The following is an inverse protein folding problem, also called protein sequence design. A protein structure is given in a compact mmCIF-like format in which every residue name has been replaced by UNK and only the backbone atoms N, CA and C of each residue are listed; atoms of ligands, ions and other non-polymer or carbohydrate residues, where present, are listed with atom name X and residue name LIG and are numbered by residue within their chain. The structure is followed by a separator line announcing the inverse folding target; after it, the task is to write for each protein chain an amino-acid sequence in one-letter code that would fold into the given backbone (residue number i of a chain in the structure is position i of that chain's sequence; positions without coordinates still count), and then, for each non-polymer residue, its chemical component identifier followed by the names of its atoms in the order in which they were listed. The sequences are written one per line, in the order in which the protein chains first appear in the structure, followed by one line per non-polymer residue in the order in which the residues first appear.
data_IF_460786793625
#
_entry.id   IF_460786793625
#
_cell.length_a   1.000
_cell.length_b   1.000
_cell.length_c   1.000
_cell.angle_alpha   90.00
_cell.angle_beta   90.00
_cell.angle_gamma   90.00
#
_symmetry.space_group_name_H-M   'P 1'
#
loop_
_entity.id
_entity.type
_entity.pdbx_description
1 polymer ?
#
# COMPACT_ATOMS: atom_id res chain seq x y z
N UNK A 1 7.10 7.18 -30.85
CA UNK A 1 6.58 6.66 -29.64
C UNK A 1 7.99 6.35 -29.00
N UNK A 2 8.11 6.33 -27.35
CA UNK A 2 8.90 5.81 -26.49
C UNK A 2 8.97 4.18 -26.92
N UNK A 3 9.64 3.15 -27.69
CA UNK A 3 9.68 2.12 -27.87
C UNK A 3 10.02 1.42 -26.09
N UNK A 4 9.35 0.25 -25.60
CA UNK A 4 9.26 -0.58 -24.21
C UNK A 4 8.99 -0.15 -23.13
N UNK A 5 7.92 0.48 -23.12
CA UNK A 5 7.14 0.13 -21.70
C UNK A 5 6.22 -1.80 -21.57
N UNK A 6 7.22 -1.90 -20.96
CA UNK A 6 6.41 -3.54 -21.35
C UNK A 6 4.98 -3.96 -20.70
N UNK A 7 4.79 -4.64 -21.37
CA UNK A 7 3.08 -4.92 -20.97
C UNK A 7 2.64 -5.39 -19.85
N UNK A 8 1.79 -5.51 -19.23
CA UNK A 8 1.44 -5.55 -17.75
C UNK A 8 1.79 -7.17 -17.25
N UNK A 9 1.26 -7.75 -18.05
CA UNK A 9 1.56 -9.43 -18.00
C UNK A 9 2.84 -9.35 -17.63
N UNK A 10 3.89 -8.71 -18.92
CA UNK A 10 5.42 -8.92 -18.63
C UNK A 10 5.66 -8.07 -17.29
N UNK A 11 5.37 -7.00 -16.75
CA UNK A 11 5.55 -6.73 -15.46
C UNK A 11 5.17 -7.27 -14.26
N UNK A 12 4.18 -8.36 -14.43
CA UNK A 12 3.35 -8.87 -13.57
C UNK A 12 4.39 -10.12 -13.10
N UNK A 13 5.24 -10.98 -14.43
CA UNK A 13 6.13 -11.68 -13.99
C UNK A 13 7.60 -11.59 -13.79
N UNK A 14 8.30 -10.07 -14.10
CA UNK A 14 9.41 -9.95 -14.86
C UNK A 14 9.58 -7.93 -14.01
N UNK A 15 8.74 -7.49 -13.25
CA UNK A 15 8.86 -6.29 -13.01
C UNK A 15 9.72 -6.21 -11.80
N UNK A 16 10.10 -5.22 -11.02
CA UNK A 16 10.88 -5.16 -10.08
C UNK A 16 12.00 -5.13 -10.57
N UNK A 17 13.56 -5.30 -9.48
CA UNK A 17 15.06 -5.61 -9.26
C UNK A 17 15.61 -7.41 -9.17
N UNK A 18 14.25 -7.81 -9.19
CA UNK A 18 14.10 -9.48 -8.88
C UNK A 18 14.87 -10.10 -10.18
N UNK A 19 15.87 -11.00 -10.03
CA UNK A 19 16.21 -11.99 -11.00
C UNK A 19 16.60 -13.54 -10.46
N UNK A 20 17.22 -14.29 -10.91
CA UNK A 20 17.56 -15.21 -10.51
C UNK A 20 17.88 -15.52 -8.98
N UNK A 21 17.55 -16.40 -8.47
CA UNK A 21 18.72 -16.30 -7.26
C UNK A 21 20.04 -16.48 -7.02
N UNK A 22 20.74 -15.88 -6.50
CA UNK A 22 22.48 -15.60 -6.97
C UNK A 22 23.00 -17.28 -6.68
N UNK A 23 22.09 -17.92 -5.22
CA UNK A 23 22.97 -18.88 -4.96
C UNK A 23 22.34 -20.90 -5.57
N UNK A 24 21.18 -20.48 -6.31
CA UNK A 24 20.66 -21.58 -6.97
C UNK A 24 20.51 -21.75 -8.60
N UNK A 25 20.18 -20.27 -8.45
CA UNK A 25 19.54 -19.90 -9.76
C UNK A 25 18.36 -19.92 -10.29
N UNK A 26 17.82 -20.22 -9.03
CA UNK A 26 16.27 -20.86 -9.52
C UNK A 26 15.56 -19.15 -9.94
N UNK A 27 14.77 -19.12 -10.55
CA UNK A 27 14.04 -18.28 -11.83
C UNK A 27 12.63 -17.64 -10.81
N UNK A 28 12.05 -18.55 -10.55
CA UNK A 28 10.74 -18.21 -9.36
C UNK A 28 11.43 -17.95 -8.01
N UNK A 29 10.41 -16.63 -7.65
CA UNK A 29 11.15 -16.01 -6.02
C UNK A 29 11.35 -17.35 -5.11
N UNK A 30 12.61 -17.08 -4.71
CA UNK A 30 12.25 -18.42 -3.13
C UNK A 30 11.29 -17.84 -1.92
N UNK A 31 10.42 -18.84 -1.22
CA UNK A 31 9.61 -18.35 -0.32
C UNK A 31 10.73 -18.71 1.16
N UNK A 32 10.76 -17.40 1.71
CA UNK A 32 11.64 -16.87 2.52
C UNK A 32 11.22 -16.86 3.73
N UNK A 33 10.52 -18.33 4.52
CA UNK A 33 9.44 -18.32 5.94
C UNK A 33 10.52 -18.68 7.00
N UNK A 34 10.89 -17.12 7.19
CA UNK A 34 12.12 -16.86 8.42
C UNK A 34 11.45 -16.03 8.99
N UNK A 35 11.84 -15.27 10.52
CA UNK A 35 11.81 -14.62 11.07
C UNK A 35 12.66 -13.24 11.18
N UNK A 36 13.68 -13.62 11.21
CA UNK A 36 15.00 -12.92 11.48
C UNK A 36 16.17 -13.48 10.59
N UNK A 37 17.01 -12.50 10.24
CA UNK A 37 18.11 -12.74 9.52
C UNK A 37 19.52 -12.28 10.51
N UNK A 38 20.40 -13.30 10.16
CA UNK A 38 21.97 -13.23 10.10
C UNK A 38 22.62 -11.67 10.06
N UNK A 39 23.26 -11.52 10.79
CA UNK A 39 23.99 -9.85 10.43
C UNK A 39 25.55 -10.59 10.37
N UNK A 40 26.27 -10.30 9.84
CA UNK A 40 27.53 -10.38 9.44
C UNK A 40 28.47 -10.21 10.85
N UNK A 41 28.51 -8.52 11.41
CA UNK A 41 28.69 -8.33 12.33
C UNK A 41 28.19 -7.30 13.04
N UNK A 42 28.10 -6.57 14.28
CA UNK A 42 27.35 -5.61 14.86
C UNK A 42 27.64 -4.50 13.98
N UNK A 43 28.56 -3.75 13.77
CA UNK A 43 28.53 -2.84 12.59
C UNK A 43 28.00 -2.85 11.28
N UNK A 44 27.45 -3.88 10.69
CA UNK A 44 26.98 -4.74 9.73
C UNK A 44 25.12 -4.36 10.77
N UNK A 45 24.65 -4.80 11.53
CA UNK A 45 23.81 -4.61 12.13
C UNK A 45 23.61 -2.83 12.55
N UNK A 46 24.50 -2.27 13.13
CA UNK A 46 23.97 -0.89 13.27
C UNK A 46 24.10 -0.04 12.35
N UNK A 47 24.74 -0.30 11.34
CA UNK A 47 24.72 0.03 9.51
C UNK A 47 22.89 -0.44 8.99
N UNK A 48 22.63 -1.38 9.36
CA UNK A 48 21.07 -1.60 8.95
C UNK A 48 19.88 -0.54 9.97
N UNK A 49 20.26 -0.99 11.14
CA UNK A 49 19.32 -0.11 11.77
C UNK A 49 19.22 1.51 11.68
N UNK A 50 20.37 1.81 11.11
CA UNK A 50 20.99 3.65 10.95
C UNK A 50 20.31 3.57 9.64
N UNK A 51 19.53 3.11 9.00
CA UNK A 51 19.09 3.03 7.42
C UNK A 51 20.33 3.38 6.34
N UNK A 52 21.26 3.46 6.84
CA UNK A 52 22.43 3.92 6.31
C UNK A 52 23.25 2.73 5.15
N UNK A 53 22.70 1.34 5.35
CA UNK A 53 22.88 0.11 4.25
C UNK A 53 21.25 -0.35 4.35
N UNK A 54 20.81 -0.66 3.29
CA UNK A 54 19.76 -1.67 3.17
C UNK A 54 19.87 -2.95 2.74
N UNK A 55 18.61 -3.97 3.55
CA UNK A 55 18.91 -5.13 3.63
C UNK A 55 18.08 -5.94 4.82
N UNK A 56 17.98 -7.12 4.99
CA UNK A 56 17.11 -7.94 5.34
C UNK A 56 17.31 -7.88 7.06
N UNK A 57 16.11 -7.53 7.69
CA UNK A 57 16.80 -7.25 9.42
C UNK A 57 15.53 -8.21 10.05
N UNK A 58 14.28 -8.04 9.59
CA UNK A 58 13.40 -9.02 10.34
C UNK A 58 12.13 -9.02 9.40
N UNK A 59 11.17 -10.33 9.45
CA UNK A 59 10.38 -10.34 8.23
C UNK A 59 9.31 -9.11 8.16
N UNK A 60 8.73 -8.54 9.67
CA UNK A 60 8.07 -8.33 9.45
C UNK A 60 8.40 -6.55 9.12
N UNK A 61 9.64 -6.11 9.50
CA UNK A 61 9.86 -4.83 8.65
C UNK A 61 10.40 -5.25 6.66
N UNK A 62 10.97 -5.86 6.72
CA UNK A 62 11.36 -6.34 5.36
C UNK A 62 11.49 -8.04 5.01
N UNK A 63 11.24 -8.58 3.94
CA UNK A 63 11.26 -9.99 3.19
C UNK A 63 11.33 -10.05 2.06
N UNK A 64 12.75 -10.70 1.44
CA UNK A 64 12.83 -10.96 0.07
C UNK A 64 11.32 -11.39 -0.64
N UNK A 65 10.49 -12.40 -0.04
CA UNK A 65 9.49 -12.64 -1.24
C UNK A 65 8.72 -11.65 -1.10
N UNK A 66 8.42 -10.91 0.52
CA UNK A 66 7.56 -9.25 -0.20
C UNK A 66 8.02 -8.87 -0.44
N UNK A 67 9.53 -8.60 -0.56
CA UNK A 67 10.09 -7.29 -1.35
C UNK A 67 9.24 -7.02 -3.13
N UNK A 68 9.87 -8.58 -3.12
CA UNK A 68 9.25 -8.66 -4.56
C UNK A 68 7.95 -8.46 -5.40
N UNK A 69 6.79 -8.96 -4.47
CA UNK A 69 5.36 -8.51 -4.44
C UNK A 69 5.80 -6.89 -4.59
N UNK A 70 6.06 -6.22 -3.65
CA UNK A 70 6.00 -4.84 -3.67
C UNK A 70 6.40 -4.17 -4.51
N UNK A 71 7.67 -4.71 -5.44
CA UNK A 71 8.48 -4.02 -6.68
C UNK A 71 7.40 -4.56 -7.75
N UNK A 72 6.58 -5.34 -7.88
CA UNK A 72 5.68 -5.79 -8.94
C UNK A 72 4.72 -5.33 -9.15
N UNK A 73 4.29 -4.22 -8.03
CA UNK A 73 2.32 -4.37 -7.61
C UNK A 73 3.33 -2.44 -7.59
N UNK A 74 4.05 -1.87 -7.23
CA UNK A 74 4.79 -0.66 -7.54
C UNK A 74 4.73 -0.25 -9.55
N UNK A 75 5.63 -1.25 -10.26
CA UNK A 75 5.87 -1.65 -11.72
C UNK A 75 4.64 -1.40 -12.32
N UNK A 76 3.30 -2.48 -11.62
CA UNK A 76 2.11 -2.30 -12.76
C UNK A 76 1.37 -1.47 -12.25
N UNK A 77 1.31 -0.37 -11.05
CA UNK A 77 0.66 0.71 -10.87
C UNK A 77 1.47 1.90 -11.16
N UNK A 78 2.24 1.85 -11.51
CA UNK A 78 3.35 2.72 -11.88
C UNK A 78 3.85 3.76 -10.92
N UNK A 79 3.75 3.51 -9.54
CA UNK A 79 4.07 3.81 -8.27
C UNK A 79 5.80 3.82 -8.18
N UNK A 80 5.77 4.55 -6.91
CA UNK A 80 7.57 4.93 -6.38
C UNK A 80 7.85 3.32 -5.83
N UNK A 81 6.72 3.11 -4.60
CA UNK A 81 6.72 1.85 -4.04
C UNK A 81 5.39 1.38 -3.44
N UNK A 82 5.48 0.14 -3.08
CA UNK A 82 4.52 -0.84 -2.73
C UNK A 82 4.84 -0.71 -1.14
N UNK A 83 3.62 -1.51 -0.51
CA UNK A 83 3.52 -2.01 1.12
C UNK A 83 2.99 -3.23 1.16
N UNK A 84 3.11 -4.20 1.41
CA UNK A 84 2.21 -5.43 1.83
C UNK A 84 1.65 -5.39 3.15
N UNK A 85 0.10 -5.49 3.53
CA UNK A 85 0.22 -5.82 5.07
C UNK A 85 -0.50 -7.24 4.64
N UNK A 86 -1.05 -7.08 5.87
CA UNK A 86 -1.63 -8.52 6.04
C UNK A 86 -3.07 -8.33 5.90
N UNK A 87 -3.91 -7.26 5.44
CA UNK A 87 -5.66 -6.65 5.23
C UNK A 87 -6.03 -5.83 4.25
N UNK A 88 -6.45 -5.91 3.63
CA UNK A 88 -6.82 -4.61 2.49
C UNK A 88 -7.28 -4.18 4.21
N UNK A 89 -8.38 -4.44 4.92
CA UNK A 89 -8.86 -3.04 5.93
C UNK A 89 -7.43 -2.50 6.46
N UNK A 90 -6.32 -3.08 6.61
CA UNK A 90 -5.13 -2.65 7.02
C UNK A 90 -4.37 -1.59 5.93
N UNK A 91 -4.40 -2.16 4.93
CA UNK A 91 -4.07 -1.32 3.36
C UNK A 91 -4.97 0.39 3.65
N UNK A 92 -6.02 0.27 3.63
CA UNK A 92 -6.88 1.29 4.08
C UNK A 92 -6.76 2.30 4.81
N UNK A 93 -6.38 1.64 6.21
CA UNK A 93 -6.50 2.55 7.65
C UNK A 93 -4.79 2.74 7.32
N UNK A 94 -3.76 2.48 6.54
CA UNK A 94 -2.82 3.06 7.06
C UNK A 94 -2.74 3.95 5.59
N UNK A 95 -3.51 3.94 4.86
CA UNK A 95 -3.66 5.12 3.44
C UNK A 95 -3.85 6.16 3.67
N UNK A 96 -5.09 5.99 4.90
CA UNK A 96 -5.60 7.45 5.17
C UNK A 96 -4.68 7.87 6.74
N UNK A 97 -4.54 7.06 7.15
CA UNK A 97 -3.72 7.65 8.20
C UNK A 97 -2.03 8.33 7.79
N UNK A 98 -1.64 7.76 6.61
CA UNK A 98 -0.14 8.26 6.23
C UNK A 98 -0.50 9.72 5.77
N UNK A 99 -1.84 10.11 5.62
CA UNK A 99 -2.43 11.35 4.99
C UNK A 99 -3.05 12.49 5.58
N UNK A 100 -3.51 11.87 6.75
CA UNK A 100 -4.37 12.67 8.00
C UNK A 100 -4.27 12.60 8.96
N UNK A 101 -4.37 13.76 9.79
CA UNK A 101 -3.91 13.61 11.53
C UNK A 101 -5.09 13.89 11.93
N UNK A 102 -4.64 14.02 13.63
CA UNK A 102 -6.42 14.44 14.48
C UNK A 102 -6.40 15.95 13.99
N UNK A 103 -7.45 16.57 13.61
CA UNK A 103 -8.23 17.59 12.85
C UNK A 103 -8.48 17.65 11.50
N UNK A 104 -7.78 16.78 10.95
CA UNK A 104 -8.09 16.71 9.33
C UNK A 104 -9.65 16.03 8.87
N UNK A 105 -9.37 15.88 7.53
CA UNK A 105 -10.90 15.29 7.12
C UNK A 105 -10.53 14.48 5.71
N UNK A 106 -11.31 13.24 5.56
CA UNK A 106 -11.35 13.15 4.19
C UNK A 106 -12.94 12.80 3.63
N UNK A 107 -13.07 12.77 2.12
CA UNK A 107 -14.18 12.67 1.67
C UNK A 107 -14.48 11.57 1.38
N UNK A 108 -15.61 10.52 1.30
CA UNK A 108 -15.67 9.67 1.02
C UNK A 108 -17.07 9.18 0.30
N UNK A 109 -16.66 8.23 -0.53
CA UNK A 109 -18.34 7.55 -1.56
C UNK A 109 -19.15 6.58 0.31
N UNK A 110 -20.44 7.12 -0.42
CA UNK A 110 -21.05 6.44 0.82
C UNK A 110 -21.22 4.96 0.31
N UNK A 111 -21.09 4.40 -0.82
CA UNK A 111 -20.93 3.25 -1.73
C UNK A 111 -19.67 2.71 -1.17
N UNK A 112 -19.56 1.79 0.22
CA UNK A 112 -18.21 0.89 0.17
C UNK A 112 -18.61 -0.38 0.66
N UNK A 113 -17.27 -1.17 1.06
CA UNK A 113 -17.26 -2.75 1.66
C UNK A 113 -17.88 -2.31 3.58
N UNK A 114 -18.67 -3.07 3.73
CA UNK A 114 -19.43 -2.75 5.00
C UNK A 114 -18.03 -2.75 5.99
N UNK A 115 -17.07 -3.11 6.13
CA UNK A 115 -15.31 -3.18 6.74
C UNK A 115 -15.45 -1.75 6.93
N UNK A 116 -14.78 -1.11 5.74
CA UNK A 116 -14.15 -0.05 5.00
C UNK A 116 -15.33 1.16 5.88
N UNK A 117 -16.64 1.20 5.65
CA UNK A 117 -17.34 2.27 6.67
C UNK A 117 -17.57 2.23 7.36
N UNK A 118 -17.23 0.90 8.34
CA UNK A 118 -17.07 0.61 9.94
C UNK A 118 -15.53 1.20 9.84
N UNK A 119 -14.42 0.94 9.44
CA UNK A 119 -13.11 2.12 9.93
C UNK A 119 -13.70 3.37 9.91
N UNK A 120 -14.34 3.89 8.68
CA UNK A 120 -14.62 5.22 8.40
C UNK A 120 -15.15 6.26 9.34
N UNK A 121 -16.81 5.11 9.79
CA UNK A 121 -17.50 6.17 10.77
C UNK A 121 -17.53 6.05 11.80
N UNK A 122 -16.68 4.61 12.53
CA UNK A 122 -16.38 4.68 13.65
C UNK A 122 -14.82 4.95 13.94
N UNK A 123 -13.86 3.70 13.41
CA UNK A 123 -12.33 3.66 13.82
C UNK A 123 -11.78 5.48 13.47
N UNK A 124 -11.73 5.44 12.98
CA UNK A 124 -10.66 7.02 11.93
C UNK A 124 -11.49 7.99 13.37
N UNK A 125 -12.55 8.17 13.79
CA UNK A 125 -13.18 8.95 14.66
C UNK A 125 -12.07 8.52 15.87
N UNK A 126 -11.89 7.76 16.54
CA UNK A 126 -10.85 7.47 17.64
C UNK A 126 -9.21 8.17 17.54
N UNK A 127 -9.25 8.26 16.15
CA UNK A 127 -7.70 9.19 15.87
C UNK A 127 -8.10 10.30 15.86
N UNK A 128 -8.80 10.83 15.64
CA UNK A 128 -9.47 12.41 15.35
C UNK A 128 -9.80 12.98 14.13
N UNK A 129 -9.95 11.72 12.64
CA UNK A 129 -10.04 11.83 11.37
C UNK A 129 -11.15 12.14 11.42
N UNK A 130 -11.83 13.14 10.49
CA UNK A 130 -13.25 12.99 10.59
C UNK A 130 -13.43 12.77 8.92
N UNK A 131 -14.65 11.87 8.94
CA UNK A 131 -14.89 11.40 7.08
C UNK A 131 -16.02 11.94 7.03
N UNK A 132 -16.31 12.43 6.06
CA UNK A 132 -17.45 13.13 5.18
C UNK A 132 -17.90 12.04 4.13
N UNK A 133 -18.79 11.42 4.19
CA UNK A 133 -19.89 10.70 3.35
C UNK A 133 -20.61 11.44 2.51
N UNK A 134 -20.13 10.67 1.20
CA UNK A 134 -21.56 11.50 -0.03
C UNK A 134 -21.74 10.83 -0.76
N UNK A 135 -22.80 11.09 -1.73
CA UNK A 135 -23.63 10.37 -2.82
C UNK A 135 -22.11 10.20 -4.26
N UNK A 136 -21.82 9.32 -4.54
CA UNK A 136 -21.03 8.90 -5.17
C UNK A 136 -21.24 9.37 -6.76
N UNK A 137 -22.63 9.47 -7.11
CA UNK A 137 -22.78 9.46 -8.42
C UNK A 137 -23.22 10.96 -9.17
N UNK A 138 -23.08 12.03 -7.94
CA UNK A 138 -22.25 13.39 -8.40
C UNK A 138 -20.98 13.98 -7.57
N UNK A 139 -20.04 14.10 -8.51
CA UNK A 139 -18.80 14.37 -8.19
C UNK A 139 -18.62 15.36 -7.84
N UNK A 140 -20.17 16.76 -8.19
CA UNK A 140 -19.76 17.95 -7.17
C UNK A 140 -20.27 17.59 -5.59
N UNK A 141 -20.72 16.81 -5.04
CA UNK A 141 -20.68 16.39 -3.67
C UNK A 141 -19.50 15.72 -3.22
N UNK A 142 -18.48 15.25 -3.95
CA UNK A 142 -17.19 15.30 -3.05
C UNK A 142 -16.92 17.00 -2.90
N UNK A 143 -16.56 18.31 -4.50
CA UNK A 143 -16.23 19.17 -4.21
C UNK A 143 -17.29 20.20 -2.94
N UNK A 144 -18.07 20.28 -2.88
CA UNK A 144 -18.99 20.81 -1.58
C UNK A 144 -18.84 20.06 -0.09
N UNK A 145 -18.42 18.83 0.05
CA UNK A 145 -17.72 18.20 0.88
C UNK A 145 -16.38 18.89 1.68
N UNK A 146 -15.88 19.46 0.59
CA UNK A 146 -14.14 19.76 0.47
C UNK A 146 -13.91 21.00 1.26
N UNK A 147 -12.92 21.27 2.06
CA UNK A 147 -11.98 22.09 2.44
C UNK A 147 -10.63 22.03 2.94
N UNK A 148 -10.27 23.01 3.70
CA UNK A 148 -8.80 23.45 3.44
C UNK A 148 -8.17 21.97 4.66
N UNK A 149 -8.71 21.48 5.32
CA UNK A 149 -8.59 20.48 6.06
C UNK A 149 -8.29 18.86 5.28
N UNK A 150 -9.36 18.77 3.99
CA UNK A 150 -9.58 17.68 3.69
C UNK A 150 -7.98 17.18 3.13
N UNK A 151 -7.77 15.83 3.00
CA UNK A 151 -6.42 15.33 2.76
C UNK A 151 -6.58 14.06 1.71
N UNK A 152 -7.85 13.56 1.43
CA UNK A 152 -8.02 12.57 0.47
C UNK A 152 -9.31 12.98 0.19
N UNK A 153 -9.44 11.58 -0.90
CA UNK A 153 -10.77 11.32 -1.59
C UNK A 153 -10.86 10.21 -1.62
N UNK A 154 -12.14 9.04 -0.80
CA UNK A 154 -11.80 7.62 -1.11
C UNK A 154 -13.36 6.93 -1.83
N UNK A 155 -12.81 6.28 -2.67
CA UNK A 155 -13.79 5.84 -2.87
C UNK A 155 -13.63 3.87 -3.88
N UNK A 156 -14.83 3.25 -4.07
CA UNK A 156 -13.80 2.10 -4.59
C UNK A 156 -14.73 1.87 -5.58
N UNK A 157 -14.02 1.09 -7.19
CA UNK A 157 -14.65 1.34 -8.22
C UNK A 157 -15.41 0.35 -8.42
N UNK A 158 -15.80 -0.92 -8.05
CA UNK A 158 -16.72 -1.65 -7.54
C UNK A 158 -17.30 -1.93 -6.33
N UNK A 159 -18.40 -1.13 -6.10
CA UNK A 159 -18.47 -0.91 -4.43
C UNK A 159 -19.49 -2.45 -4.07
N UNK A 160 -18.71 -2.99 -2.94
CA UNK A 160 -19.79 -4.07 -2.41
C UNK A 160 -20.89 -3.20 -1.49
N UNK A 161 -22.37 -3.62 -1.71
CA UNK A 161 -22.88 -4.42 -2.42
C UNK A 161 -23.30 -4.38 -3.74
N UNK A 162 -23.78 -2.79 -3.70
CA UNK A 162 -24.35 -2.13 -4.97
C UNK A 162 -23.53 -2.19 -6.61
N UNK A 163 -22.65 -2.29 -6.82
CA UNK A 163 -21.85 -2.50 -7.79
C UNK A 163 -21.74 -1.48 -9.09
N UNK A 164 -22.22 -0.51 -8.29
CA UNK A 164 -22.29 1.14 -8.95
C UNK A 164 -20.85 1.97 -9.51
N UNK A 165 -20.82 1.90 -10.75
CA UNK A 165 -19.67 2.49 -11.37
C UNK A 165 -19.95 3.95 -12.07
#
# INVERSE_FOLDING_TARGET
MPADTPNAETLALHGGSYRADPTTGAVAVPIYQTTSYQFQDTGHAARLFALEELGNIYTRVQNPTTDVLEQRVAALEGGVAALAVASGQAASAFAVLNLAQAGDNIVSSTDLYGGTWTLFSQTLKQFGVEVRFVDPLDPDNFRRATDSKTRAYYAETLPNPKLQV
#
